data_IF_434500348133
#
_entry.id   IF_434500348133
#
_cell.length_a   1.000
_cell.length_b   1.000
_cell.length_c   1.000
_cell.angle_alpha   90.00
_cell.angle_beta   90.00
_cell.angle_gamma   90.00
#
_symmetry.space_group_name_H-M   'P 1'
#
loop_
_entity.id
_entity.type
_entity.pdbx_description
1 polymer ?
#
# COMPACT_ATOMS: atom_id res chain seq x y z
N UNK A 1 -12.72 19.73 -12.66
CA UNK A 1 -13.49 20.86 -11.31
C UNK A 1 -12.70 20.47 -10.01
N UNK A 2 -12.85 19.33 -9.92
CA UNK A 2 -12.39 18.60 -8.45
C UNK A 2 -11.05 19.42 -7.62
N UNK A 3 -9.86 19.61 -8.80
CA UNK A 3 -8.82 20.24 -8.35
C UNK A 3 -8.56 21.90 -7.84
N UNK A 4 -9.56 22.70 -8.19
CA UNK A 4 -9.61 23.98 -8.24
C UNK A 4 -10.41 24.03 -6.74
N UNK A 5 -11.28 23.00 -6.28
CA UNK A 5 -11.69 23.50 -4.92
C UNK A 5 -10.80 22.76 -3.96
N UNK A 6 -9.97 21.65 -3.96
CA UNK A 6 -8.85 21.50 -3.23
C UNK A 6 -8.02 22.61 -3.22
N UNK A 7 -7.55 23.59 -4.33
CA UNK A 7 -6.70 24.68 -3.98
C UNK A 7 -7.45 26.01 -3.33
N UNK A 8 -9.04 25.92 -3.54
CA UNK A 8 -9.53 26.60 -2.80
C UNK A 8 -9.52 26.36 -1.19
N UNK A 9 -9.47 25.03 -0.91
CA UNK A 9 -9.20 24.65 1.09
C UNK A 9 -8.02 25.08 1.11
N UNK A 10 -7.00 25.00 0.79
CA UNK A 10 -5.45 25.12 0.42
C UNK A 10 -5.35 26.70 0.85
N UNK A 11 -6.26 27.45 0.06
CA UNK A 11 -6.21 29.13 -0.22
C UNK A 11 -6.94 29.65 1.52
N UNK A 12 -7.52 29.21 1.70
CA UNK A 12 -8.66 29.38 2.88
C UNK A 12 -8.02 28.44 4.43
N UNK A 13 -6.99 28.04 3.98
CA UNK A 13 -6.28 26.83 5.18
C UNK A 13 -5.75 28.02 6.31
N UNK A 14 -5.15 28.98 6.07
CA UNK A 14 -4.60 30.17 7.03
C UNK A 14 -5.53 30.81 7.92
N UNK A 15 -6.98 31.01 7.57
CA UNK A 15 -8.11 32.05 7.62
C UNK A 15 -9.40 30.72 8.49
N UNK A 16 -9.54 29.54 7.78
CA UNK A 16 -10.00 28.71 8.42
C UNK A 16 -9.48 27.60 9.25
N UNK A 17 -8.43 27.40 9.84
CA UNK A 17 -7.78 26.42 10.11
C UNK A 17 -8.74 25.09 10.76
N UNK A 18 -9.95 25.29 11.27
CA UNK A 18 -10.65 24.43 12.02
C UNK A 18 -11.56 23.92 11.13
N UNK A 19 -11.79 24.62 9.84
CA UNK A 19 -12.69 23.97 9.19
C UNK A 19 -12.38 23.11 7.61
N UNK A 20 -11.50 23.33 7.29
CA UNK A 20 -10.39 23.06 5.93
C UNK A 20 -9.56 22.02 6.34
N UNK A 21 -9.58 20.85 5.46
CA UNK A 21 -9.11 19.33 5.27
C UNK A 21 -7.77 19.62 4.11
N UNK A 22 -6.97 18.61 4.37
CA UNK A 22 -5.84 18.25 4.20
C UNK A 22 -6.08 18.21 2.13
N UNK A 23 -4.99 18.35 1.75
CA UNK A 23 -5.43 17.52 0.14
C UNK A 23 -5.92 16.57 0.13
N UNK A 24 -7.30 16.45 -0.51
CA UNK A 24 -7.97 15.03 -0.73
C UNK A 24 -6.98 14.64 -2.62
N UNK A 25 -7.61 13.50 -2.83
CA UNK A 25 -7.45 13.34 -4.13
C UNK A 25 -7.61 14.06 -5.37
N UNK A 26 -8.38 14.65 -4.86
CA UNK A 26 -9.07 15.86 -6.20
C UNK A 26 -9.17 15.17 -7.67
N UNK A 27 -9.26 14.33 -7.16
CA UNK A 27 -8.76 13.36 -9.12
C UNK A 27 -10.25 13.04 -9.38
N UNK A 28 -10.82 13.01 -10.19
CA UNK A 28 -12.23 12.18 -11.09
C UNK A 28 -11.53 11.07 -11.79
N UNK A 29 -11.48 9.70 -11.49
CA UNK A 29 -10.92 8.70 -12.46
C UNK A 29 -12.06 8.27 -13.56
N UNK A 30 -12.05 8.27 -14.14
CA UNK A 30 -13.27 7.44 -14.93
C UNK A 30 -12.25 6.49 -16.59
N UNK A 31 -13.04 5.60 -16.72
CA UNK A 31 -12.66 4.62 -17.28
C UNK A 31 -13.64 3.73 -18.58
N UNK A 32 -13.76 4.21 -19.97
CA UNK A 32 -14.47 3.97 -20.38
C UNK A 32 -13.71 2.28 -20.90
N UNK A 33 -14.18 1.32 -20.91
CA UNK A 33 -14.15 0.06 -21.88
C UNK A 33 -15.40 -0.30 -22.28
N UNK A 34 -14.63 -0.97 -23.81
CA UNK A 34 -15.79 -1.05 -25.06
C UNK A 34 -15.26 -1.99 -25.97
N UNK A 35 -16.13 -3.03 -26.53
CA UNK A 35 -15.45 -4.29 -27.13
C UNK A 35 -17.15 -4.72 -28.10
N UNK A 36 -16.87 -5.65 -28.76
CA UNK A 36 -17.76 -6.52 -29.77
C UNK A 36 -17.88 -7.70 -28.76
N UNK A 37 -19.00 -8.36 -28.70
CA UNK A 37 -18.77 -9.68 -27.97
C UNK A 37 -18.72 -11.08 -29.60
N UNK A 38 -18.51 -11.83 -29.29
CA UNK A 38 -18.11 -13.31 -30.44
C UNK A 38 -19.87 -13.21 -30.75
N UNK A 39 -20.87 -12.90 -30.31
CA UNK A 39 -22.34 -12.32 -30.89
C UNK A 39 -22.22 -12.01 -31.96
N UNK A 40 -21.49 -10.86 -32.16
CA UNK A 40 -21.45 -9.29 -33.05
C UNK A 40 -22.20 -7.99 -32.37
N UNK A 41 -22.22 -8.26 -30.90
CA UNK A 41 -22.94 -6.83 -30.42
C UNK A 41 -22.43 -6.37 -29.70
N UNK A 42 -21.93 -4.90 -29.74
CA UNK A 42 -21.31 -4.03 -28.88
C UNK A 42 -21.99 -3.77 -27.28
N UNK A 43 -20.73 -3.79 -26.63
CA UNK A 43 -20.62 -3.13 -25.30
C UNK A 43 -20.01 -2.31 -24.91
N UNK A 44 -20.00 -1.27 -24.06
CA UNK A 44 -19.57 0.01 -23.07
C UNK A 44 -20.01 -0.42 -22.00
N UNK A 45 -18.67 0.23 -20.91
CA UNK A 45 -18.74 0.28 -19.35
C UNK A 45 -18.27 1.70 -19.45
N UNK A 46 -18.89 2.44 -18.83
CA UNK A 46 -18.27 3.61 -18.43
C UNK A 46 -18.22 3.50 -16.59
N UNK A 47 -16.77 3.71 -16.33
CA UNK A 47 -16.57 3.19 -14.54
C UNK A 47 -15.93 4.54 -14.35
N UNK A 48 -16.67 4.86 -13.14
CA UNK A 48 -16.24 6.40 -12.40
C UNK A 48 -14.90 5.56 -10.78
N UNK A 49 -14.47 6.05 -10.68
CA UNK A 49 -13.14 5.30 -9.17
C UNK A 49 -13.40 6.13 -8.07
N UNK A 50 -13.96 5.21 -6.94
CA UNK A 50 -13.35 6.17 -6.04
C UNK A 50 -11.65 7.05 -5.74
N UNK A 51 -11.74 7.78 -4.43
CA UNK A 51 -10.73 8.62 -4.21
C UNK A 51 -10.25 8.48 -3.14
N UNK A 52 -9.52 9.50 -2.20
CA UNK A 52 -9.78 9.61 -0.48
C UNK A 52 -9.51 11.13 -0.42
N UNK A 53 -9.53 11.42 0.72
CA UNK A 53 -9.65 12.75 1.42
C UNK A 53 -8.74 13.04 1.81
N UNK A 54 -8.28 13.94 2.13
CA UNK A 54 -6.77 14.92 3.26
C UNK A 54 -7.34 14.59 4.53
N UNK A 55 -6.85 14.11 5.59
CA UNK A 55 -6.92 14.34 7.14
C UNK A 55 -7.66 15.55 7.53
N UNK A 56 -8.52 15.52 8.73
CA UNK A 56 -10.16 16.76 8.56
C UNK A 56 -9.34 17.58 10.15
N UNK A 57 -9.92 18.48 10.27
CA UNK A 57 -9.57 19.05 11.42
C UNK A 57 -9.91 18.25 12.93
N UNK A 58 -10.95 17.38 12.78
CA UNK A 58 -11.29 16.54 14.00
C UNK A 58 -11.34 15.08 13.54
N UNK A 59 -10.74 14.75 12.22
CA UNK A 59 -10.52 13.15 12.26
C UNK A 59 -9.96 12.63 10.67
N UNK A 60 -9.70 11.20 10.55
CA UNK A 60 -9.20 10.81 9.54
C UNK A 60 -9.72 11.45 8.53
N UNK A 61 -8.99 11.58 7.24
CA UNK A 61 -9.71 11.57 5.88
C UNK A 61 -10.16 10.27 5.38
N UNK A 62 -11.58 10.34 5.22
CA UNK A 62 -11.97 9.45 4.32
C UNK A 62 -11.56 8.48 3.67
N UNK A 63 -11.41 7.36 3.50
CA UNK A 63 -10.46 6.24 2.59
C UNK A 63 -11.70 5.57 1.60
N UNK A 64 -11.33 5.59 0.26
CA UNK A 64 -11.82 4.90 -1.05
C UNK A 64 -13.37 5.82 -1.06
N UNK A 65 -13.79 6.51 -0.86
CA UNK A 65 -14.84 7.63 -1.05
C UNK A 65 -14.94 7.80 -2.29
N UNK A 66 -16.43 8.67 -3.03
CA UNK A 66 -16.35 9.33 -4.11
C UNK A 66 -15.27 10.97 -4.02
N UNK A 67 -15.31 11.65 -5.08
CA UNK A 67 -14.15 12.76 -4.68
C UNK A 67 -15.34 13.94 -4.06
N UNK A 68 -14.72 14.82 -3.99
CA UNK A 68 -15.07 16.36 -3.38
C UNK A 68 -16.47 16.92 -4.01
N UNK A 69 -16.85 16.86 -5.28
CA UNK A 69 -17.78 17.31 -5.93
C UNK A 69 -19.12 16.10 -6.57
N UNK A 70 -18.53 15.01 -6.29
CA UNK A 70 -19.65 13.49 -6.61
C UNK A 70 -19.90 12.82 -5.49
N UNK A 71 -21.35 12.08 -5.65
CA UNK A 71 -21.81 10.89 -4.92
C UNK A 71 -22.16 10.23 -5.50
N UNK A 72 -21.58 9.22 -6.11
CA UNK A 72 -21.49 8.16 -6.86
C UNK A 72 -21.56 7.44 -6.17
N UNK A 73 -22.77 5.44 -6.58
CA UNK A 73 -22.61 4.45 -5.83
C UNK A 73 -21.78 3.77 -7.11
N UNK A 74 -21.08 3.07 -6.00
CA UNK A 74 -20.46 1.89 -6.65
C UNK A 74 -21.08 0.92 -7.45
N UNK A 75 -21.01 0.05 -8.82
CA UNK A 75 -21.84 -0.87 -9.39
C UNK A 75 -21.47 -2.45 -8.45
N UNK A 76 -22.21 -3.33 -8.01
CA UNK A 76 -21.96 -4.25 -8.00
C UNK A 76 -21.08 -5.06 -8.34
N UNK A 77 -19.98 -5.64 -8.34
CA UNK A 77 -19.48 -6.82 -8.95
C UNK A 77 -19.66 -7.61 -9.28
N UNK A 78 -20.50 -8.33 -8.76
CA UNK A 78 -21.29 -9.73 -9.41
C UNK A 78 -22.46 -8.83 -10.46
N UNK A 79 -22.82 -7.98 -10.66
CA UNK A 79 -23.44 -7.03 -11.85
C UNK A 79 -22.55 -6.88 -12.97
N UNK A 80 -21.94 -6.37 -12.53
CA UNK A 80 -20.44 -5.92 -13.41
C UNK A 80 -20.40 -7.44 -14.81
N UNK A 81 -19.91 -8.33 -13.93
CA UNK A 81 -19.26 -10.09 -14.28
C UNK A 81 -20.80 -10.53 -14.81
N UNK A 82 -21.80 -10.42 -15.01
CA UNK A 82 -23.13 -10.92 -15.12
C UNK A 82 -23.43 -10.53 -16.48
N UNK A 83 -23.06 -9.28 -16.93
CA UNK A 83 -23.65 -8.49 -17.75
C UNK A 83 -22.43 -7.48 -18.74
N UNK A 84 -21.03 -7.92 -18.57
CA UNK A 84 -19.68 -7.35 -19.01
C UNK A 84 -19.13 -8.43 -19.66
N UNK A 85 -18.40 -8.73 -20.37
CA UNK A 85 -16.87 -9.38 -20.53
C UNK A 85 -15.98 -8.81 -19.76
N UNK A 86 -16.08 -8.51 -18.25
CA UNK A 86 -15.05 -8.50 -17.59
C UNK A 86 -15.16 -9.03 -16.49
N UNK A 87 -14.34 -8.84 -15.63
CA UNK A 87 -14.00 -9.35 -14.07
C UNK A 87 -13.24 -8.60 -13.20
N UNK A 88 -13.45 -7.82 -11.96
CA UNK A 88 -12.66 -7.48 -11.26
C UNK A 88 -11.52 -8.56 -10.52
N UNK A 89 -10.22 -8.11 -10.98
CA UNK A 89 -9.55 -8.94 -10.01
C UNK A 89 -8.87 -8.51 -8.75
N UNK A 90 -8.95 -7.46 -8.76
CA UNK A 90 -8.46 -6.63 -7.33
C UNK A 90 -9.46 -5.09 -6.91
N UNK A 91 -10.10 -5.61 -5.97
CA UNK A 91 -11.03 -4.43 -5.48
C UNK A 91 -10.80 -4.05 -4.02
N UNK A 92 -9.46 -2.98 -3.49
CA UNK A 92 -9.60 -2.81 -2.16
C UNK A 92 -8.64 -1.82 -1.50
N UNK A 93 -8.59 -1.30 -0.69
CA UNK A 93 -7.37 -0.06 0.25
C UNK A 93 -6.23 -0.44 -0.59
N UNK A 94 -5.68 0.64 -1.34
CA UNK A 94 -4.20 0.22 -1.67
C UNK A 94 -3.15 0.02 -0.51
N UNK A 95 -2.53 -0.63 -0.98
CA UNK A 95 -1.09 -1.35 0.09
C UNK A 95 0.03 -0.68 -0.85
N UNK A 96 0.23 -0.43 -1.62
CA UNK A 96 1.27 0.12 -2.55
C UNK A 96 2.58 1.47 -1.77
N UNK A 97 1.78 2.44 -1.66
CA UNK A 97 1.77 3.72 -0.98
C UNK A 97 0.90 4.45 0.11
N UNK A 98 1.66 4.82 1.34
CA UNK A 98 0.97 5.27 2.65
C UNK A 98 0.16 6.18 2.78
N UNK A 99 -0.98 6.60 3.16
CA UNK A 99 -1.80 7.95 3.29
C UNK A 99 -0.74 8.82 4.02
N UNK A 100 -0.69 10.64 3.43
CA UNK A 100 -0.34 11.61 4.61
C UNK A 100 -0.55 11.89 5.71
N UNK A 101 0.95 11.19 6.41
CA UNK A 101 0.89 11.17 7.84
C UNK A 101 0.28 12.40 8.83
N UNK A 102 0.13 12.80 9.81
CA UNK A 102 -0.50 13.59 10.35
C UNK A 102 -1.47 13.29 11.59
N UNK A 103 -0.97 14.58 12.41
CA UNK A 103 -2.92 14.05 14.08
C UNK A 103 -4.01 13.45 13.38
N UNK A 104 -3.98 13.51 12.22
CA UNK A 104 -5.42 12.61 11.67
C UNK A 104 -4.83 11.95 10.44
N UNK A 105 -4.72 11.65 9.93
CA UNK A 105 -4.05 10.69 8.42
C UNK A 105 -4.94 11.22 7.58
N UNK A 106 -4.54 11.15 5.99
CA UNK A 106 -4.70 10.97 4.95
C UNK A 106 -5.72 10.16 4.44
N UNK A 107 -6.69 9.77 3.86
CA UNK A 107 -7.59 8.71 3.44
C UNK A 107 -6.61 7.81 2.17
N UNK A 108 -6.68 6.91 2.70
CA UNK A 108 -6.20 5.85 1.50
C UNK A 108 -7.04 5.45 0.23
N UNK A 109 -6.53 5.70 -0.82
CA UNK A 109 -6.86 5.33 -1.99
C UNK A 109 -7.31 4.20 -2.51
N UNK A 110 -8.40 3.60 -3.21
CA UNK A 110 -7.93 2.24 -3.93
C UNK A 110 -7.40 1.80 -4.76
N UNK A 111 -7.15 0.52 -4.61
CA UNK A 111 -7.16 -0.35 -6.14
C UNK A 111 -7.82 -0.96 -6.99
N UNK A 112 -8.32 -0.61 -7.71
CA UNK A 112 -9.41 -1.52 -9.15
C UNK A 112 -8.37 -2.01 -10.30
N UNK A 113 -8.39 -3.45 -10.14
CA UNK A 113 -8.08 -3.78 -11.08
C UNK A 113 -8.85 -4.54 -12.15
N UNK A 114 -9.65 -4.28 -13.47
CA UNK A 114 -10.56 -4.78 -13.94
C UNK A 114 -9.92 -5.77 -15.44
N UNK A 115 -9.74 -6.67 -15.45
CA UNK A 115 -10.01 -7.55 -16.54
C UNK A 115 -10.95 -7.94 -17.37
N UNK A 116 -10.45 -7.47 -18.86
CA UNK A 116 -10.97 -7.76 -20.14
C UNK A 116 -11.17 -8.94 -20.93
N UNK A 117 -12.11 -9.99 -20.95
CA UNK A 117 -12.53 -11.13 -21.77
C UNK A 117 -12.53 -11.19 -22.97
N UNK A 118 -12.38 -10.00 -23.37
CA UNK A 118 -12.45 -9.54 -24.78
C UNK A 118 -11.52 -8.83 -25.27
N UNK A 119 -11.29 -8.97 -26.74
CA UNK A 119 -10.61 -7.79 -27.18
C UNK A 119 -11.51 -6.82 -27.12
N UNK A 120 -10.86 -5.83 -27.03
CA UNK A 120 -11.82 -4.15 -27.24
C UNK A 120 -10.61 -2.92 -26.43
N UNK A 121 -11.20 -1.69 -26.42
CA UNK A 121 -10.27 -0.68 -26.37
C UNK A 121 -10.78 -0.04 -24.68
N UNK A 122 -9.56 0.57 -24.32
CA UNK A 122 -10.18 1.00 -23.30
C UNK A 122 -9.76 2.60 -23.40
N UNK A 123 -9.94 3.57 -22.83
CA UNK A 123 -10.02 4.90 -22.83
C UNK A 123 -9.99 5.51 -21.18
N UNK A 124 -8.85 6.58 -20.39
CA UNK A 124 -8.87 6.41 -18.84
C UNK A 124 -8.57 7.86 -18.89
N UNK A 125 -9.38 9.02 -18.07
CA UNK A 125 -9.44 10.06 -17.66
C UNK A 125 -9.12 9.95 -16.32
N UNK A 126 -7.77 10.50 -15.96
CA UNK A 126 -7.31 11.01 -14.89
C UNK A 126 -6.25 12.26 -14.30
N UNK A 127 -5.71 12.40 -13.39
CA UNK A 127 -5.54 13.64 -12.87
C UNK A 127 -4.47 12.95 -11.54
N UNK A 128 -3.14 13.53 -11.10
CA UNK A 128 -2.63 13.51 -9.80
C UNK A 128 -1.56 12.31 -10.01
N UNK A 129 -0.96 11.97 -10.79
CA UNK A 129 0.25 11.55 -11.33
C UNK A 129 1.17 11.57 -11.17
N UNK A 130 1.46 13.01 -11.16
CA UNK A 130 3.18 13.79 -10.90
C UNK A 130 2.62 14.53 -9.67
N UNK A 131 1.86 14.96 -9.10
CA UNK A 131 1.67 16.36 -7.86
C UNK A 131 0.82 15.39 -6.77
N UNK A 132 1.61 15.08 -5.45
CA UNK A 132 0.79 14.43 -4.26
C UNK A 132 -0.04 15.57 -3.83
N UNK A 133 -1.26 14.93 -3.38
CA UNK A 133 -1.69 15.26 -2.28
C UNK A 133 -1.22 16.16 -1.10
N UNK A 134 -1.65 17.18 -1.03
CA UNK A 134 -0.42 18.60 0.13
C UNK A 134 -1.31 18.01 1.64
N UNK A 135 -0.51 17.88 2.54
CA UNK A 135 -0.47 18.09 3.63
C UNK A 135 -0.31 19.29 4.57
N UNK A 136 -1.24 19.49 5.53
CA UNK A 136 -1.72 20.61 6.41
C UNK A 136 -1.07 21.30 7.56
N UNK A 137 -0.87 22.04 8.15
CA UNK A 137 -0.69 22.06 9.53
C UNK A 137 0.75 21.42 10.17
N UNK A 138 1.44 20.78 9.40
CA UNK A 138 2.53 19.98 9.79
C UNK A 138 2.44 18.38 9.40
N UNK A 139 0.83 18.38 8.87
CA UNK A 139 0.67 16.74 7.85
C UNK A 139 1.77 16.81 7.00
N UNK A 140 2.17 15.62 6.46
CA UNK A 140 2.91 14.92 5.37
C UNK A 140 2.33 14.74 3.85
N UNK A 141 2.47 15.02 3.00
CA UNK A 141 2.04 14.99 1.90
C UNK A 141 1.44 12.90 1.69
N UNK A 142 0.30 13.25 0.61
CA UNK A 142 -0.14 12.08 0.70
C UNK A 142 0.79 11.44 -0.50
N UNK A 143 0.07 9.90 -0.98
CA UNK A 143 1.06 9.37 -2.49
C UNK A 143 -0.05 9.85 -3.68
N UNK A 144 0.69 9.75 -4.85
CA UNK A 144 -0.02 9.90 -6.19
C UNK A 144 -0.54 8.50 -6.75
N UNK A 145 -1.47 9.03 -7.80
CA UNK A 145 -1.87 8.00 -8.53
C UNK A 145 -1.15 7.09 -9.55
N UNK A 146 -1.69 6.01 -9.55
CA UNK A 146 -0.93 5.59 -11.38
C UNK A 146 -1.83 4.28 -11.65
N UNK A 147 -1.72 4.24 -12.92
CA UNK A 147 -2.12 3.19 -13.77
C UNK A 147 -1.30 2.17 -14.27
N UNK A 148 -1.61 0.72 -14.18
CA UNK A 148 -0.50 -0.37 -14.73
C UNK A 148 -1.47 -1.09 -15.61
N UNK A 149 -0.97 -1.33 -17.02
CA UNK A 149 -1.59 -2.47 -17.82
C UNK A 149 -0.48 -3.59 -17.76
N UNK A 150 -1.05 -5.14 -17.78
CA UNK A 150 -0.55 -5.91 -17.66
C UNK A 150 -1.52 -7.14 -18.85
N UNK A 151 -1.06 -8.23 -18.76
CA UNK A 151 -1.83 -9.40 -19.04
C UNK A 151 -1.61 -10.68 -18.20
N UNK A 152 -2.59 -11.10 -17.76
CA UNK A 152 -2.64 -12.46 -16.90
C UNK A 152 -1.76 -13.68 -17.63
N UNK A 153 -1.80 -13.22 -18.41
CA UNK A 153 -0.80 -14.99 -19.75
C UNK A 153 0.87 -14.24 -18.81
N UNK A 154 1.47 -13.02 -18.97
CA UNK A 154 2.57 -12.76 -18.40
C UNK A 154 2.45 -11.34 -17.39
N UNK A 155 2.36 -11.66 -16.47
CA UNK A 155 1.78 -10.53 -15.40
C UNK A 155 2.84 -9.97 -14.88
N UNK A 156 3.87 -10.60 -15.13
CA UNK A 156 5.35 -9.58 -14.86
C UNK A 156 5.55 -8.21 -16.04
N UNK A 157 5.29 -8.33 -16.94
CA UNK A 157 4.84 -6.90 -18.41
C UNK A 157 4.26 -6.54 -17.92
N UNK A 158 4.79 -5.72 -16.68
CA UNK A 158 3.77 -4.78 -16.22
C UNK A 158 4.50 -3.36 -16.92
N UNK A 159 2.99 -2.22 -18.14
CA UNK A 159 3.01 -1.47 -18.67
C UNK A 159 2.40 -0.30 -17.32
N UNK A 160 3.59 1.06 -17.06
CA UNK A 160 3.17 1.98 -16.20
C UNK A 160 2.47 2.57 -17.61
N UNK A 161 1.39 3.39 -17.32
CA UNK A 161 -0.13 4.19 -18.18
C UNK A 161 0.27 5.73 -18.02
N UNK A 162 0.21 6.77 -18.72
CA UNK A 162 -0.39 8.04 -18.41
C UNK A 162 -1.54 7.89 -17.68
N UNK A 163 -1.62 9.29 -17.07
CA UNK A 163 -3.27 9.76 -16.15
C UNK A 163 -4.34 9.79 -17.35
N UNK A 164 -3.72 10.05 -18.48
CA UNK A 164 -4.91 9.48 -19.72
C UNK A 164 -3.84 9.46 -21.00
N UNK A 165 -5.16 8.12 -21.55
CA UNK A 165 -5.28 7.91 -22.56
C UNK A 165 -6.52 7.49 -23.00
N UNK A 166 -6.53 6.88 -24.52
CA UNK A 166 -7.62 7.16 -25.44
C UNK A 166 -7.73 6.36 -26.59
N UNK A 167 -8.02 4.93 -26.40
CA UNK A 167 -8.63 3.74 -27.18
C UNK A 167 -7.26 3.09 -27.31
N UNK A 168 -6.91 2.79 -26.01
CA UNK A 168 -5.71 2.00 -26.03
C UNK A 168 -6.59 0.14 -26.80
N UNK A 169 -5.92 -0.22 -27.39
CA UNK A 169 -6.20 -1.73 -27.51
C UNK A 169 -5.76 -2.65 -26.80
N UNK A 170 -7.12 -3.31 -26.54
CA UNK A 170 -6.60 -4.49 -25.67
C UNK A 170 -6.79 -5.46 -26.16
N UNK A 171 -6.25 -6.84 -25.35
CA UNK A 171 -6.84 -8.46 -26.06
C UNK A 171 -7.36 -8.88 -24.26
N UNK A 172 -8.54 -10.42 -24.69
CA UNK A 172 -8.57 -10.97 -23.51
C UNK A 172 -7.51 -10.95 -22.91
N UNK A 173 -7.77 -11.02 -21.51
CA UNK A 173 -6.81 -11.03 -20.62
C UNK A 173 -5.69 -9.70 -20.00
N UNK A 174 -5.70 -8.92 -20.55
CA UNK A 174 -5.43 -7.86 -20.30
C UNK A 174 -6.46 -6.94 -19.07
N UNK A 175 -5.53 -6.55 -18.02
CA UNK A 175 -5.82 -6.15 -16.66
C UNK A 175 -5.74 -4.64 -16.95
N UNK A 176 -6.73 -3.87 -16.64
CA UNK A 176 -6.07 -2.27 -16.13
C UNK A 176 -6.64 -2.19 -14.91
N UNK A 177 -4.91 -1.65 -14.31
CA UNK A 177 -4.55 -1.67 -12.64
C UNK A 177 -4.80 0.06 -12.17
N UNK A 178 -6.11 0.55 -11.93
CA UNK A 178 -5.92 1.93 -10.97
C UNK A 178 -5.75 1.97 -10.02
N UNK A 179 -4.75 3.04 -9.10
CA UNK A 179 -4.37 2.87 -8.04
C UNK A 179 -4.93 4.42 -7.90
N UNK A 180 -5.62 4.94 -7.08
CA UNK A 180 -5.97 6.21 -6.49
C UNK A 180 -5.27 6.87 -5.80
N UNK A 181 -5.34 8.42 -6.19
CA UNK A 181 -4.10 9.13 -5.05
C UNK A 181 -4.57 8.93 -3.34
N UNK A 182 -3.89 8.75 -2.73
CA UNK A 182 -4.06 8.82 -1.37
C UNK A 182 -3.90 10.13 -0.75
N UNK A 183 -4.84 10.81 0.03
CA UNK A 183 -4.90 11.94 1.26
C UNK A 183 -3.61 12.41 2.03
N UNK A 184 -3.77 13.59 1.65
CA UNK A 184 -2.39 14.39 3.17
C UNK A 184 -2.96 14.70 4.08
N UNK A 185 -2.01 14.47 5.13
CA UNK A 185 -2.64 14.37 6.39
C UNK A 185 -2.51 15.93 7.33
N UNK A 186 -3.17 16.30 8.38
CA UNK A 186 -3.74 16.97 8.98
C UNK A 186 -2.79 17.26 10.13
N UNK A 187 -2.29 18.30 10.43
CA UNK A 187 -1.29 18.90 12.07
C UNK A 187 -0.48 17.95 11.77
N UNK A 188 0.47 17.87 12.97
CA UNK A 188 1.67 17.22 13.01
C UNK A 188 1.68 15.58 13.72
N UNK A 189 2.13 14.93 12.78
CA UNK A 189 1.89 13.55 13.17
C UNK A 189 2.26 12.85 14.42
N UNK A 190 3.65 13.76 15.35
CA UNK A 190 3.56 13.60 16.77
C UNK A 190 2.61 13.68 17.47
N UNK A 191 1.73 14.16 17.53
CA UNK A 191 0.59 14.70 17.90
C UNK A 191 -0.68 14.05 18.01
N UNK A 192 -0.32 12.55 17.00
CA UNK A 192 -1.72 11.89 16.48
C UNK A 192 -1.59 10.89 17.89
N UNK A 193 -2.57 10.22 18.59
CA UNK A 193 -3.12 9.29 19.74
C UNK A 193 -1.83 8.25 19.44
N UNK A 194 -1.24 7.50 20.58
CA UNK A 194 -0.15 6.46 19.80
C UNK A 194 -0.89 4.68 19.70
N UNK A 195 -2.07 5.13 20.38
CA UNK A 195 -3.35 4.07 20.55
C UNK A 195 -4.03 3.83 19.13
N UNK A 196 -4.35 4.50 18.28
CA UNK A 196 -4.97 5.30 16.96
C UNK A 196 -3.86 4.48 16.03
N UNK A 197 -2.76 4.77 16.27
CA UNK A 197 -1.28 4.14 15.45
C UNK A 197 -1.28 3.18 15.87
N UNK A 198 -1.52 2.20 16.60
CA UNK A 198 -1.72 0.75 16.85
C UNK A 198 -2.64 0.64 15.92
N UNK A 199 -3.80 0.88 15.88
CA UNK A 199 -5.46 0.57 15.16
C UNK A 199 -4.82 0.50 13.54
N UNK A 200 -4.35 1.59 13.31
CA UNK A 200 -3.70 2.18 11.45
C UNK A 200 -2.46 0.71 11.34
N UNK A 201 -1.76 0.40 12.62
CA UNK A 201 -1.14 -0.65 12.34
C UNK A 201 -1.50 -2.06 11.95
N UNK A 202 -2.74 -2.68 13.24
CA UNK A 202 -3.42 -3.86 13.26
C UNK A 202 -4.68 -3.81 11.95
N UNK A 203 -5.12 -3.12 11.39
CA UNK A 203 -5.86 -2.94 10.54
C UNK A 203 -5.01 -2.70 9.00
N UNK A 204 -3.61 -2.64 8.81
CA UNK A 204 -2.67 -2.60 7.86
C UNK A 204 -2.54 -1.41 6.92
N UNK A 205 -3.27 -0.05 7.62
CA UNK A 205 -3.32 1.01 6.92
C UNK A 205 -1.71 1.61 6.80
N UNK A 206 -1.03 1.62 7.93
CA UNK A 206 0.65 1.47 7.94
C UNK A 206 1.13 0.94 7.99
N UNK A 207 2.73 0.38 8.26
CA UNK A 207 3.53 -0.87 8.79
C UNK A 207 4.20 -0.01 10.40
N UNK A 208 4.58 -0.89 11.16
CA UNK A 208 5.66 -0.75 12.22
C UNK A 208 6.37 0.61 11.63
N UNK A 209 7.71 0.41 10.79
CA UNK A 209 8.09 1.11 10.27
C UNK A 209 8.01 2.49 10.27
N UNK A 210 6.82 2.27 9.49
CA UNK A 210 5.86 4.08 9.02
C UNK A 210 5.36 4.64 10.67
N UNK A 211 5.08 4.00 11.83
CA UNK A 211 4.11 4.22 12.86
C UNK A 211 5.50 4.44 13.31
N UNK A 212 6.75 3.96 13.38
CA UNK A 212 7.90 5.00 13.96
C UNK A 212 8.55 6.01 13.50
N UNK A 213 8.70 5.79 12.30
CA UNK A 213 9.38 7.16 11.40
C UNK A 213 8.42 8.31 11.20
N UNK A 214 7.23 8.11 11.09
CA UNK A 214 6.34 9.21 10.64
C UNK A 214 5.88 9.61 12.34
N UNK A 215 5.33 9.09 13.36
CA UNK A 215 4.48 9.03 14.34
C UNK A 215 5.17 9.10 15.53
N UNK A 216 6.34 8.74 15.65
CA UNK A 216 6.85 8.27 16.70
C UNK A 216 6.82 7.11 17.44
N UNK A 217 5.73 6.60 17.24
CA UNK A 217 5.31 5.95 17.90
C UNK A 217 6.06 3.99 18.34
N UNK A 218 6.05 3.52 19.02
CA UNK A 218 6.95 2.21 19.04
C UNK A 218 6.13 1.27 19.46
N UNK A 219 5.82 0.27 18.67
CA UNK A 219 4.83 -0.60 18.65
C UNK A 219 5.50 -2.50 18.93
N UNK A 220 4.84 -2.67 20.17
CA UNK A 220 4.97 -4.30 20.28
C UNK A 220 3.69 -5.10 19.61
N UNK A 221 3.90 -5.75 17.96
CA UNK A 221 3.25 -6.67 17.33
C UNK A 221 2.90 -7.72 18.21
N UNK A 222 3.39 -8.17 18.89
CA UNK A 222 3.30 -9.64 19.13
C UNK A 222 2.18 -9.53 20.51
N UNK A 223 2.58 -8.49 21.37
CA UNK A 223 1.34 -8.13 22.17
C UNK A 223 0.20 -7.41 21.81
N UNK A 224 0.04 -6.45 20.44
CA UNK A 224 -0.65 -5.99 19.95
C UNK A 224 -0.72 -4.58 20.99
N UNK A 225 0.47 -4.21 21.70
CA UNK A 225 0.53 -3.00 22.84
C UNK A 225 1.62 -1.77 22.15
N UNK A 226 1.28 -0.92 22.68
CA UNK A 226 2.21 0.24 22.58
C UNK A 226 3.40 0.43 23.43
N UNK A 227 4.44 0.23 23.24
CA UNK A 227 5.23 1.04 24.45
C UNK A 227 5.47 2.40 24.42
N UNK A 228 4.71 2.49 25.84
CA UNK A 228 4.44 4.18 25.86
C UNK A 228 5.93 4.60 26.47
N UNK A 229 6.80 4.18 27.17
CA UNK A 229 8.26 4.57 27.47
C UNK A 229 8.84 5.38 26.41
N UNK A 230 9.29 3.89 25.01
CA UNK A 230 9.84 4.22 24.13
C UNK A 230 9.33 5.02 23.48
N UNK A 231 8.25 5.17 22.84
CA UNK A 231 7.53 6.25 21.80
C UNK A 231 7.67 7.66 22.85
N UNK A 232 7.65 8.13 23.77
CA UNK A 232 7.66 9.00 24.47
C UNK A 232 9.10 9.92 24.67
N UNK A 233 9.77 8.31 24.59
CA UNK A 233 11.10 8.93 24.15
C UNK A 233 11.37 9.63 22.74
N UNK A 234 11.22 8.79 21.95
CA UNK A 234 11.32 8.73 20.57
C UNK A 234 10.85 9.68 19.92
N UNK A 235 9.41 10.56 20.35
CA UNK A 235 8.92 11.87 20.19
C UNK A 235 10.19 12.94 20.75
N UNK A 236 10.38 13.04 21.97
CA UNK A 236 10.91 13.48 22.62
C UNK A 236 12.23 14.14 21.67
N UNK A 237 12.73 12.74 21.10
CA UNK A 237 13.79 13.21 20.29
C UNK A 237 13.95 13.89 19.09
N UNK A 238 12.57 13.38 17.90
CA UNK A 238 12.01 13.87 17.32
C UNK A 238 12.03 15.44 17.01
N UNK A 239 11.10 15.91 18.25
CA UNK A 239 10.91 17.28 18.39
C UNK A 239 11.72 18.06 18.69
N UNK A 240 13.42 17.21 19.44
CA UNK A 240 14.45 17.97 19.76
C UNK A 240 15.32 18.05 18.81
N UNK A 241 15.55 17.35 17.58
CA UNK A 241 16.06 17.23 16.29
C UNK A 241 16.28 18.35 15.36
N UNK A 242 17.62 18.51 15.16
CA UNK A 242 17.68 19.87 14.56
C UNK A 242 16.86 19.59 13.45
N UNK A 243 15.64 20.90 12.60
CA UNK A 243 14.44 20.60 12.02
C UNK A 243 15.47 20.26 9.96
N UNK A 244 16.23 19.13 10.13
CA UNK A 244 16.43 18.92 8.54
C UNK A 244 15.69 18.75 8.05
N UNK A 245 15.17 19.51 6.89
CA UNK A 245 14.26 19.46 5.31
C UNK A 245 13.13 19.78 5.14
N UNK A 246 13.17 21.01 5.34
CA UNK A 246 11.88 21.12 4.46
C UNK A 246 12.27 20.76 2.62
N UNK A 247 11.44 19.69 2.37
CA UNK A 247 11.81 19.59 0.46
C UNK A 247 10.67 20.23 0.43
N UNK A 248 11.12 21.83 0.15
CA UNK A 248 10.67 22.65 -1.15
C UNK A 248 11.27 21.50 -2.20
N UNK A 249 9.78 20.77 -2.92
CA UNK A 249 9.97 20.64 -4.06
C UNK A 249 9.50 21.72 -5.19
N UNK A 250 10.24 22.53 -5.15
CA UNK A 250 9.91 23.34 -6.02
C UNK A 250 9.97 22.49 -7.93
N UNK A 251 9.15 22.68 -8.19
CA UNK A 251 9.21 22.13 -9.59
C UNK A 251 9.95 22.73 -10.49
N UNK A 252 11.63 21.44 -10.42
CA UNK A 252 12.60 22.19 -11.84
C UNK A 252 11.79 22.13 -13.17
N UNK A 253 11.96 23.46 -13.65
CA UNK A 253 11.77 23.98 -15.36
C UNK A 253 12.33 22.72 -15.83
N UNK A 254 11.85 22.23 -17.13
CA UNK A 254 11.67 21.30 -18.18
C UNK A 254 12.91 21.99 -18.80
N UNK A 255 14.11 21.22 -18.95
CA UNK A 255 15.06 21.65 -19.92
C UNK A 255 15.68 20.22 -20.23
N UNK A 256 16.44 19.97 -21.43
CA UNK A 256 16.99 18.63 -22.21
C UNK A 256 18.08 18.02 -21.99
N UNK A 257 18.04 16.68 -21.51
CA UNK A 257 19.03 15.68 -22.15
C UNK A 257 20.64 15.92 -21.34
N UNK A 258 21.21 14.61 -20.78
CA UNK A 258 22.27 14.71 -20.22
C UNK A 258 22.86 14.58 -18.73
N UNK A 259 22.52 13.51 -18.21
CA UNK A 259 23.45 13.27 -17.18
C UNK A 259 23.19 11.99 -16.37
N UNK A 260 23.89 10.70 -17.06
CA UNK A 260 24.00 9.46 -16.37
C UNK A 260 24.68 9.24 -15.47
N UNK A 261 24.76 8.50 -14.58
CA UNK A 261 25.67 7.96 -13.62
C UNK A 261 26.07 9.07 -12.28
N UNK A 262 25.54 9.00 -10.84
CA UNK A 262 26.20 8.61 -9.87
C UNK A 262 25.26 8.48 -9.06
N UNK A 263 24.80 7.48 -8.39
CA UNK A 263 24.34 7.28 -6.91
C UNK A 263 25.27 7.65 -5.90
N UNK A 264 24.92 7.74 -4.39
CA UNK A 264 25.70 7.92 -3.50
C UNK A 264 25.14 6.24 -2.79
N UNK A 265 26.36 5.82 -1.94
CA UNK A 265 25.96 5.02 -1.16
C UNK A 265 25.52 4.69 -0.09
N UNK A 266 24.42 3.98 0.42
CA UNK A 266 23.85 4.41 1.99
C UNK A 266 25.02 3.79 3.34
N UNK A 267 24.96 4.58 4.48
CA UNK A 267 25.78 4.33 5.12
C UNK A 267 25.13 2.91 5.65
N UNK A 268 26.43 2.66 6.82
CA UNK A 268 27.16 1.33 7.40
C UNK A 268 26.01 0.96 8.52
N UNK A 269 25.90 -0.31 8.57
CA UNK A 269 25.52 -0.99 9.61
C UNK A 269 25.50 -1.07 10.74
N UNK A 270 25.14 -0.24 12.07
CA UNK A 270 25.12 -1.19 13.15
C UNK A 270 23.88 -0.86 14.11
N UNK A 271 23.70 -1.68 14.93
CA UNK A 271 22.30 -1.88 16.21
C UNK A 271 21.21 -2.74 15.13
N UNK A 272 21.83 -4.22 15.52
CA UNK A 272 20.71 -4.46 15.07
C UNK A 272 20.89 -6.46 16.12
N UNK A 273 21.28 -6.27 17.05
CA UNK A 273 22.02 -7.38 18.15
C UNK A 273 20.96 -7.86 18.94
N UNK A 274 20.19 -7.11 19.90
CA UNK A 274 19.32 -7.14 20.78
C UNK A 274 17.79 -7.67 20.59
N UNK A 275 17.21 -8.14 20.08
CA UNK A 275 15.57 -8.76 20.44
C UNK A 275 15.83 -10.64 20.00
N UNK A 276 16.96 -11.32 19.98
CA UNK A 276 16.71 -12.54 19.82
C UNK A 276 17.05 -13.46 20.71
N UNK A 277 15.72 -14.24 21.81
CA UNK A 277 16.00 -15.20 22.41
C UNK A 277 14.75 -15.89 22.60
N UNK A 278 14.75 -17.21 21.80
CA UNK A 278 14.61 -18.64 22.19
C UNK A 278 13.99 -19.31 21.24
N UNK A 279 15.27 -20.00 20.41
CA UNK A 279 15.55 -21.95 19.83
C UNK A 279 14.75 -21.74 18.51
N UNK A 280 15.35 -22.20 18.11
CA UNK A 280 15.59 -22.94 16.25
C UNK A 280 15.54 -21.88 15.07
N UNK A 281 15.35 -20.79 15.42
CA UNK A 281 15.54 -19.12 14.36
C UNK A 281 16.92 -19.18 13.69
N UNK A 282 18.09 -19.12 14.92
CA UNK A 282 18.90 -18.82 14.74
C UNK A 282 19.96 -19.91 12.76
N UNK A 283 19.12 -21.20 13.19
CA UNK A 283 20.25 -22.19 11.99
C UNK A 283 19.87 -21.73 10.50
N UNK A 284 18.17 -21.74 10.47
CA UNK A 284 17.72 -21.27 9.16
C UNK A 284 18.10 -19.73 8.81
N UNK A 285 18.05 -18.88 9.68
CA UNK A 285 18.20 -17.30 9.28
C UNK A 285 19.43 -17.14 8.81
N UNK A 286 20.88 -18.38 9.59
CA UNK A 286 22.10 -18.45 9.13
C UNK A 286 22.14 -18.66 7.67
N UNK A 287 21.29 -19.94 7.47
CA UNK A 287 21.50 -20.32 6.77
C UNK A 287 21.07 -20.11 4.93
N UNK A 288 20.29 -19.55 5.17
CA UNK A 288 19.12 -18.24 4.74
C UNK A 288 20.82 -17.29 4.05
N UNK A 289 20.79 -16.14 5.05
CA UNK A 289 21.91 -15.68 4.57
C UNK A 289 23.05 -16.03 4.30
N UNK A 290 23.51 -16.89 4.41
CA UNK A 290 24.70 -17.68 3.92
C UNK A 290 24.76 -17.79 2.38
N UNK A 291 23.18 -18.52 1.74
CA UNK A 291 22.94 -19.06 0.55
C UNK A 291 22.84 -17.79 -0.29
N UNK A 292 22.05 -17.06 0.06
CA UNK A 292 21.64 -15.78 -0.74
C UNK A 292 21.79 -14.45 -0.40
N UNK A 293 22.44 -14.03 0.60
CA UNK A 293 22.53 -12.80 0.81
C UNK A 293 21.49 -12.51 1.96
N UNK A 294 21.26 -10.79 2.00
CA UNK A 294 20.49 -10.04 3.08
C UNK A 294 18.91 -9.54 2.51
N UNK A 295 19.22 -10.23 1.07
CA UNK A 295 17.92 -9.66 0.37
C UNK A 295 17.19 -11.02 -0.32
N UNK A 296 16.09 -11.14 1.08
CA UNK A 296 15.23 -12.19 1.15
C UNK A 296 13.71 -11.77 1.95
N UNK A 297 13.08 -12.39 1.19
CA UNK A 297 11.44 -11.99 2.29
C UNK A 297 11.01 -13.28 2.50
N UNK A 298 9.96 -13.35 3.72
CA UNK A 298 9.21 -14.33 3.61
C UNK A 298 7.75 -13.73 4.34
N UNK A 299 6.96 -14.36 3.48
CA UNK A 299 5.34 -13.88 3.33
C UNK A 299 4.47 -14.98 4.11
N UNK A 300 3.42 -14.99 4.69
CA UNK A 300 2.27 -16.03 4.66
C UNK A 300 1.52 -15.64 4.19
N UNK A 301 0.60 -16.54 2.93
CA UNK A 301 -0.07 -16.00 2.37
C UNK A 301 -1.24 -17.06 2.48
N UNK A 302 -1.36 -18.24 3.55
CA UNK A 302 -2.52 -19.07 3.95
C UNK A 302 -2.16 -19.02 5.56
N UNK A 303 -3.31 -19.26 6.23
CA UNK A 303 -3.36 -19.55 7.45
C UNK A 303 -4.97 -20.37 7.63
N UNK A 304 -4.89 -21.72 8.28
CA UNK A 304 -6.16 -22.37 9.28
C UNK A 304 -5.61 -23.15 10.15
N UNK A 305 -7.24 -23.14 11.19
CA UNK A 305 -7.24 -23.75 12.09
C UNK A 305 -7.72 -24.64 11.97
N UNK A 306 -8.09 -25.91 12.39
CA UNK A 306 -8.63 -26.99 12.23
C UNK A 306 -8.55 -27.68 13.44
N UNK A 307 -9.57 -27.35 14.57
CA UNK A 307 -8.91 -28.15 15.85
C UNK A 307 -7.86 -27.62 17.03
N UNK A 308 -6.90 -28.80 16.99
CA UNK A 308 -5.83 -28.46 17.20
C UNK A 308 -4.96 -28.59 16.53
N UNK A 309 -5.00 -28.18 15.31
CA UNK A 309 -3.93 -28.20 14.11
C UNK A 309 -4.00 -26.90 13.34
N UNK A 310 -2.76 -26.51 13.28
CA UNK A 310 -2.72 -25.13 12.46
C UNK A 310 -1.91 -25.35 10.95
N UNK A 311 -2.30 -24.97 10.79
CA UNK A 311 -1.40 -24.78 9.41
C UNK A 311 -1.06 -23.48 8.53
N UNK A 312 -0.16 -23.24 8.22
CA UNK A 312 0.55 -21.91 7.62
C UNK A 312 1.00 -22.33 6.10
N UNK A 313 0.87 -21.47 5.48
CA UNK A 313 1.44 -21.85 3.89
C UNK A 313 2.59 -20.47 3.92
N UNK A 314 3.72 -20.54 3.45
CA UNK A 314 4.63 -19.54 4.02
C UNK A 314 5.24 -19.55 1.88
N UNK A 315 5.96 -18.02 1.91
CA UNK A 315 6.50 -18.01 0.16
C UNK A 315 8.04 -17.55 0.75
N UNK A 316 8.88 -18.19 0.24
CA UNK A 316 10.57 -17.57 0.41
C UNK A 316 10.86 -16.55 -0.70
N UNK A 317 11.12 -15.73 -0.67
CA UNK A 317 11.63 -14.86 -1.49
C UNK A 317 13.19 -14.21 -1.77
N UNK A 318 14.05 -14.92 -2.47
CA UNK A 318 15.12 -14.58 -2.18
C UNK A 318 16.12 -14.70 -3.92
N UNK A 319 16.28 -13.13 -4.57
CA UNK A 319 16.35 -13.39 -5.71
C UNK A 319 15.80 -13.45 -6.91
N UNK A 320 16.48 -14.71 -8.20
CA UNK A 320 15.26 -14.66 -9.27
C UNK A 320 14.58 -16.50 -8.44
N UNK A 321 14.76 -16.83 -7.13
CA UNK A 321 14.27 -17.91 -6.34
C UNK A 321 12.78 -17.86 -6.01
N UNK A 322 12.18 -19.21 -5.91
CA UNK A 322 10.65 -18.66 -5.32
C UNK A 322 10.40 -19.79 -4.40
N UNK A 323 10.12 -20.25 -3.35
CA UNK A 323 9.49 -21.54 -2.58
C UNK A 323 8.34 -21.32 -1.86
N UNK A 324 7.44 -22.30 -2.18
CA UNK A 324 6.44 -21.85 -1.28
C UNK A 324 6.59 -24.14 -0.29
N UNK A 325 6.18 -23.54 0.81
CA UNK A 325 5.92 -24.38 1.72
C UNK A 325 4.81 -24.46 2.59
N UNK A 326 4.12 -25.87 3.10
CA UNK A 326 3.22 -25.60 4.53
C UNK A 326 4.16 -26.05 5.02
N UNK A 327 3.63 -25.36 6.65
CA UNK A 327 3.99 -26.09 8.10
C UNK A 327 2.93 -26.21 8.58
N UNK A 328 3.12 -27.60 9.52
CA UNK A 328 1.67 -27.87 10.03
C UNK A 328 2.09 -27.95 11.91
N UNK A 329 1.48 -27.49 12.89
CA UNK A 329 1.79 -27.53 14.03
C UNK A 329 0.32 -28.06 14.78
N UNK A 330 0.76 -29.48 15.47
CA UNK A 330 -0.41 -29.26 16.65
C UNK A 330 0.09 -28.77 18.24
N UNK A 331 -1.31 -28.33 18.27
CA UNK A 331 -1.52 -26.98 19.14
C UNK A 331 -1.46 -27.90 20.92
N UNK A 332 -1.32 -27.63 21.86
CA UNK A 332 -1.41 -27.72 22.97
C UNK A 332 -3.15 -27.69 23.16
N UNK A 333 -4.07 -28.36 24.41
CA UNK A 333 -5.44 -27.76 24.60
C UNK A 333 -5.15 -26.72 25.51
N UNK A 334 -5.55 -25.19 24.83
CA UNK A 334 -4.95 -24.10 26.48
C UNK A 334 -3.91 -22.99 25.80
N UNK A 335 -2.73 -23.88 24.18
CA UNK A 335 -2.46 -22.67 23.23
C UNK A 335 -2.77 -21.85 22.90
N UNK A 336 -2.75 -20.31 22.82
CA UNK A 336 -2.91 -19.42 22.12
C UNK A 336 -3.18 -19.62 20.85
N UNK A 337 -4.18 -18.72 19.98
CA UNK A 337 -4.07 -18.75 18.50
C UNK A 337 -3.09 -18.29 18.12
N UNK A 338 -2.29 -16.96 18.80
CA UNK A 338 -0.78 -16.77 18.10
C UNK A 338 0.42 -17.81 18.56
N UNK A 339 0.13 -18.55 19.11
CA UNK A 339 1.47 -19.74 19.89
C UNK A 339 1.13 -20.78 18.44
N UNK A 340 -0.42 -20.97 18.23
CA UNK A 340 -0.13 -22.23 17.00
C UNK A 340 0.12 -21.36 15.53
N UNK A 341 -0.36 -20.49 15.24
CA UNK A 341 0.29 -19.77 14.40
C UNK A 341 2.09 -19.76 14.11
N UNK A 342 1.99 -19.22 15.53
CA UNK A 342 3.66 -18.99 15.31
C UNK A 342 4.35 -19.70 15.12
N UNK A 343 3.87 -21.65 15.42
CA UNK A 343 4.85 -22.54 15.32
C UNK A 343 4.45 -23.54 13.88
N UNK A 344 3.06 -23.21 13.54
CA UNK A 344 3.24 -23.36 12.60
C UNK A 344 3.85 -22.44 11.27
N UNK A 345 3.88 -21.29 11.09
CA UNK A 345 4.74 -20.28 10.64
C UNK A 345 5.81 -20.81 10.20
N UNK A 346 6.52 -21.23 11.62
CA UNK A 346 8.19 -21.62 12.14
C UNK A 346 8.39 -22.60 11.21
N UNK A 347 7.62 -23.69 11.12
CA UNK A 347 7.84 -25.00 9.99
C UNK A 347 7.61 -24.50 8.95
N UNK A 348 7.09 -23.69 8.34
CA UNK A 348 7.04 -23.32 6.89
C UNK A 348 8.08 -22.95 6.76
N UNK A 349 8.68 -22.00 7.38
CA UNK A 349 9.94 -20.84 6.92
C UNK A 349 10.98 -21.85 6.81
N UNK A 350 11.44 -23.18 7.82
CA UNK A 350 12.26 -23.94 8.05
C UNK A 350 12.23 -24.58 6.83
N UNK A 351 11.03 -25.56 6.27
CA UNK A 351 10.96 -26.19 5.38
C UNK A 351 10.88 -24.85 3.40
N UNK A 352 10.78 -23.96 3.54
CA UNK A 352 11.05 -23.31 2.43
C UNK A 352 12.84 -22.87 2.11
N UNK A 353 13.10 -22.98 3.59
CA UNK A 353 14.64 -22.44 3.74
C UNK A 353 15.64 -23.54 3.31
N UNK A 354 14.86 -24.94 3.31
CA UNK A 354 15.55 -26.11 3.32
C UNK A 354 15.59 -26.47 2.19
N UNK A 355 14.32 -26.55 1.20
CA UNK A 355 14.08 -26.33 -0.57
C UNK A 355 14.58 -25.69 -1.16
N UNK A 356 15.22 -24.56 -0.55
CA UNK A 356 15.95 -23.30 -1.43
C UNK A 356 17.20 -23.96 -1.47
N UNK A 357 17.71 -23.90 -0.49
CA UNK A 357 19.20 -24.30 0.10
C UNK A 357 19.76 -25.90 -1.31
N UNK A 358 18.55 -26.94 -0.92
CA UNK A 358 18.47 -27.85 -2.13
C UNK A 358 18.37 -27.92 -3.28
N UNK A 359 17.65 -26.56 -3.86
CA UNK A 359 17.96 -26.10 -5.30
C UNK A 359 18.73 -25.41 -5.58
N UNK A 360 19.71 -25.29 -5.01
CA UNK A 360 21.26 -24.55 -4.89
C UNK A 360 22.29 -25.37 -4.95
N UNK A 361 22.35 -26.07 -4.00
CA UNK A 361 23.28 -27.32 -4.10
C UNK A 361 23.46 -28.00 -5.29
#
# INVERSE_FOLDING_TARGET
MNRAIDLIYKALAPVLPNEIIAGSSASLSFAAYSGVRPSGDYWVFLEVNEGAYGGRPQSDGPDSIDNLMANTRNNPLEDLGMHLPMICDRYELRDDVLPGAGRYRGGIGVVKSQRVLTDGFITHENERHHDVPWGIFGGWSGATGKVEVFNVDDPSDVQSMPAKFSGLRVKSGDVHAFYAPCGGGYGNPLERPAEDVLGDVLDDFCTVEHARNAYGVVIDVVNEEVDETATNSLRSQMENAPSNVAISVTPAPVGNEELRDQAPAPPSSAISEAILSKVDKSESLTAIRATVGDQWSFEVVYYSQRGNIAEVRGELRANLFYVAETGSAVTDPGASLGAAFQAASDMSFQRCVERLIAEKS
#
